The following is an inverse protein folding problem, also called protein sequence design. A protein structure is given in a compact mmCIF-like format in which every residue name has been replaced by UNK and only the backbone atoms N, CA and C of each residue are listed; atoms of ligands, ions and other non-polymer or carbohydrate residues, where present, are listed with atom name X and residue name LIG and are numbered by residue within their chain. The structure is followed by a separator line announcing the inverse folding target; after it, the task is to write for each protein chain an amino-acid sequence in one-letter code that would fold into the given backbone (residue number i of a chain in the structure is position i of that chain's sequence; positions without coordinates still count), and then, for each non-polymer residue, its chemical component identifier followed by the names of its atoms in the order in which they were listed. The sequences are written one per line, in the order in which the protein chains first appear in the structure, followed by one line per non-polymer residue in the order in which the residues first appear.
data_IF_521402713529
#
_entry.id   IF_521402713529
#
_cell.length_a   1.000
_cell.length_b   1.000
_cell.length_c   1.000
_cell.angle_alpha   90.00
_cell.angle_beta   90.00
_cell.angle_gamma   90.00
#
_symmetry.space_group_name_H-M   'P 1'
#
loop_
_entity.id
_entity.type
_entity.pdbx_description
1 polymer ?
#
# COMPACT_ATOMS: atom_id res chain seq x y z
N UNK A 1 4.09 -8.61 36.26
CA UNK A 1 3.63 -9.35 35.42
C UNK A 1 2.89 -8.36 34.47
N UNK A 2 1.80 -7.70 34.80
CA UNK A 2 0.71 -6.58 34.29
C UNK A 2 1.93 -5.64 33.32
N UNK A 3 2.85 -5.33 33.25
CA UNK A 3 3.68 -4.17 33.05
C UNK A 3 4.70 -4.88 31.63
N UNK A 4 4.75 -6.70 31.87
CA UNK A 4 5.35 -7.11 30.40
C UNK A 4 4.45 -7.56 29.78
N UNK A 5 2.93 -7.64 30.23
CA UNK A 5 2.05 -8.12 28.79
C UNK A 5 1.68 -6.72 28.09
N UNK A 6 2.02 -5.53 28.93
CA UNK A 6 1.58 -4.37 28.12
C UNK A 6 2.68 -3.91 27.58
N UNK A 7 3.84 -4.55 27.88
CA UNK A 7 4.96 -3.85 26.94
C UNK A 7 4.88 -4.71 25.44
N UNK A 8 4.61 -6.10 25.63
CA UNK A 8 4.63 -6.94 24.76
C UNK A 8 3.39 -6.37 23.61
N UNK A 9 2.49 -6.01 24.25
CA UNK A 9 1.50 -5.52 23.07
C UNK A 9 1.51 -4.15 22.98
N UNK A 10 2.81 -3.27 23.20
CA UNK A 10 2.87 -1.80 22.54
C UNK A 10 3.82 -2.66 21.60
N UNK A 11 4.55 -3.80 22.19
CA UNK A 11 5.52 -3.70 20.54
C UNK A 11 4.92 -4.06 19.43
N UNK A 12 4.30 -4.94 20.06
CA UNK A 12 3.12 -5.62 18.72
C UNK A 12 2.32 -4.74 17.83
N UNK A 13 1.93 -3.93 18.27
CA UNK A 13 1.22 -2.05 17.75
C UNK A 13 2.47 -2.01 17.06
N UNK A 14 3.58 -0.97 17.93
CA UNK A 14 4.61 -0.71 17.04
C UNK A 14 4.96 -1.13 15.53
N UNK A 15 4.73 -2.77 15.48
CA UNK A 15 5.38 -3.32 14.49
C UNK A 15 4.24 -3.99 13.07
N UNK A 16 3.19 -3.70 13.25
CA UNK A 16 1.94 -3.65 12.89
C UNK A 16 2.47 -2.26 11.29
N UNK A 17 2.49 -1.35 12.17
CA UNK A 17 2.69 -0.34 10.61
C UNK A 17 3.91 -0.71 9.99
N UNK A 18 4.86 -1.51 10.39
CA UNK A 18 6.21 -1.64 9.68
C UNK A 18 5.85 -2.70 8.62
N UNK A 19 4.98 -3.77 8.86
CA UNK A 19 4.16 -4.09 7.73
C UNK A 19 4.04 -4.24 6.64
N UNK A 20 3.16 -2.60 6.89
CA UNK A 20 2.22 -1.50 5.96
C UNK A 20 3.56 -1.29 5.31
N UNK A 21 4.49 -1.37 6.07
CA UNK A 21 5.80 -0.15 4.95
C UNK A 21 6.43 -1.22 4.19
N UNK A 22 6.93 -2.49 5.01
CA UNK A 22 7.39 -3.77 4.04
C UNK A 22 6.77 -3.83 2.90
N UNK A 23 5.17 -3.68 2.71
CA UNK A 23 4.49 -4.35 1.81
C UNK A 23 4.54 -3.21 0.83
N UNK A 24 4.56 -1.74 1.50
CA UNK A 24 4.86 -0.65 0.03
C UNK A 24 5.95 -0.70 -0.55
N UNK A 25 6.88 -1.48 0.41
CA UNK A 25 8.14 -1.21 -0.66
C UNK A 25 8.04 -2.73 -1.42
N UNK A 26 7.74 -3.57 -1.36
CA UNK A 26 7.19 -4.70 -2.29
C UNK A 26 6.35 -4.56 -3.35
N UNK A 27 5.24 -3.58 -3.12
CA UNK A 27 4.94 -3.30 -4.16
C UNK A 27 5.08 -1.98 -5.36
N UNK A 28 6.37 -1.66 -4.67
CA UNK A 28 7.28 -0.18 -5.54
C UNK A 28 7.86 -0.87 -6.44
N UNK A 29 8.75 -2.01 -5.47
CA UNK A 29 9.43 -2.39 -6.58
C UNK A 29 9.22 -3.49 -7.36
N UNK A 30 7.83 -4.13 -7.34
CA UNK A 30 7.32 -4.83 -8.47
C UNK A 30 6.97 -4.02 -9.47
N UNK A 31 6.22 -2.50 -9.39
CA UNK A 31 6.18 -1.86 -10.14
C UNK A 31 7.06 -1.23 -10.94
N UNK A 32 8.05 -0.95 -10.57
CA UNK A 32 9.51 -0.51 -10.91
C UNK A 32 10.43 -1.74 -11.73
N UNK A 33 10.16 -3.31 -11.35
CA UNK A 33 10.57 -4.13 -11.85
C UNK A 33 9.36 -4.50 -13.26
N UNK A 34 8.00 -4.74 -12.93
CA UNK A 34 7.42 -4.88 -14.04
C UNK A 34 6.17 -3.61 -14.31
N UNK A 35 6.34 -2.68 -14.75
CA UNK A 35 5.34 -1.55 -15.15
C UNK A 35 4.20 -1.73 -15.79
N UNK A 36 4.68 -2.94 -16.90
CA UNK A 36 3.50 -3.61 -17.89
C UNK A 36 2.29 -3.44 -17.03
N UNK A 37 2.58 -4.38 -15.65
CA UNK A 37 1.19 -4.81 -14.95
C UNK A 37 0.53 -4.11 -14.15
N UNK A 38 0.84 -2.82 -14.16
CA UNK A 38 0.53 -1.69 -13.18
C UNK A 38 -0.05 -0.34 -14.56
N UNK A 39 0.10 -0.56 -15.73
CA UNK A 39 -0.66 0.37 -17.04
C UNK A 39 -1.30 0.18 -17.46
N UNK A 40 -2.15 -1.14 -16.89
CA UNK A 40 -3.92 -1.02 -17.34
C UNK A 40 -4.68 -0.66 -16.56
N UNK A 41 -4.21 -0.52 -14.37
CA UNK A 41 -4.87 -0.14 -14.27
C UNK A 41 -4.80 1.42 -14.18
N UNK A 42 -3.72 2.24 -14.44
CA UNK A 42 -3.20 3.38 -14.19
C UNK A 42 -4.15 4.39 -16.26
N UNK A 43 -4.00 3.63 -17.04
CA UNK A 43 -4.63 3.88 -17.72
C UNK A 43 -5.75 4.21 -17.86
N UNK A 44 -6.80 3.43 -16.82
CA UNK A 44 -8.30 3.42 -16.72
C UNK A 44 -8.43 4.51 -15.97
N UNK A 45 -7.66 5.45 -15.71
CA UNK A 45 -7.60 6.42 -14.72
C UNK A 45 -7.31 7.77 -15.55
N UNK A 46 -6.75 7.89 -16.85
CA UNK A 46 -6.20 8.07 -17.26
C UNK A 46 -4.51 8.87 -17.76
N UNK A 47 -4.22 8.16 -17.03
CA UNK A 47 -2.58 8.35 -16.89
C UNK A 47 -1.92 7.03 -17.86
N UNK A 48 -1.53 7.29 -19.07
CA UNK A 48 -1.18 6.65 -20.39
C UNK A 48 0.42 6.37 -20.42
N UNK A 49 0.62 7.66 -19.72
CA UNK A 49 2.14 7.61 -19.51
C UNK A 49 3.21 5.96 -19.29
N UNK A 50 3.88 5.75 -19.79
CA UNK A 50 4.88 4.70 -19.98
C UNK A 50 5.54 5.06 -18.51
N UNK A 51 6.12 6.17 -18.26
CA UNK A 51 6.64 6.95 -16.85
C UNK A 51 5.75 6.45 -15.74
N UNK A 52 3.98 6.58 -15.74
CA UNK A 52 3.27 6.62 -14.25
C UNK A 52 3.71 5.60 -13.30
N UNK A 53 3.82 4.39 -13.97
CA UNK A 53 3.89 2.94 -12.80
C UNK A 53 5.34 3.27 -12.00
N UNK A 54 6.35 3.63 -13.03
CA UNK A 54 7.49 3.66 -12.50
C UNK A 54 7.71 4.80 -11.45
N UNK A 55 7.22 5.63 -11.81
CA UNK A 55 6.89 7.02 -10.98
C UNK A 55 6.35 6.70 -9.95
N UNK A 56 5.25 5.78 -9.67
CA UNK A 56 4.53 5.65 -8.63
C UNK A 56 5.28 4.23 -7.74
N UNK A 57 6.01 3.63 -8.45
CA UNK A 57 6.71 2.66 -7.82
C UNK A 57 7.41 3.02 -6.55
N UNK A 58 8.01 4.17 -7.65
CA UNK A 58 9.73 5.05 -6.75
C UNK A 58 8.85 5.96 -5.67
N UNK A 59 7.70 6.11 -5.67
CA UNK A 59 7.11 7.17 -4.55
C UNK A 59 6.66 5.98 -3.06
N UNK A 60 6.43 4.77 -4.01
CA UNK A 60 5.98 4.21 -2.56
C UNK A 60 7.09 3.36 -2.11
N UNK A 61 8.75 3.25 -2.71
CA UNK A 61 9.68 2.44 -2.51
C UNK A 61 10.48 4.12 -1.02
N UNK A 62 10.13 5.05 -1.52
CA UNK A 62 10.90 6.55 -0.92
C UNK A 62 9.83 6.59 0.42
N UNK A 63 8.16 6.30 0.03
CA UNK A 63 7.48 6.37 1.49
C UNK A 63 7.54 5.36 2.39
N UNK A 64 7.66 4.10 2.11
CA UNK A 64 8.01 2.89 2.77
C UNK A 64 9.60 3.10 3.34
N UNK A 65 10.22 3.27 2.74
CA UNK A 65 11.56 3.85 3.27
C UNK A 65 11.40 4.93 4.17
N UNK A 66 11.11 5.88 4.19
CA UNK A 66 10.92 7.15 4.67
C UNK A 66 10.37 6.30 6.19
N UNK A 67 9.32 5.80 6.23
CA UNK A 67 8.80 5.07 7.33
C UNK A 67 9.18 4.05 8.02
N UNK A 68 10.44 3.39 7.12
CA UNK A 68 11.05 2.71 8.42
C UNK A 68 12.45 3.48 9.10
N UNK A 69 12.92 4.15 7.96
CA UNK A 69 14.13 4.78 8.95
C UNK A 69 13.65 6.32 9.81
N UNK A 70 12.58 6.82 9.34
CA UNK A 70 12.02 8.10 9.90
C UNK A 70 11.40 8.12 10.77
N UNK A 71 10.02 7.26 10.12
CA UNK A 71 9.14 7.27 10.96
C UNK A 71 8.52 8.72 11.14
N UNK A 72 7.42 8.91 11.84
CA UNK A 72 6.79 9.66 12.48
C UNK A 72 4.81 9.63 11.95
N UNK A 73 3.99 10.22 12.26
CA UNK A 73 2.61 10.49 12.10
C UNK A 73 2.46 10.90 10.56
N UNK A 74 3.08 11.63 9.96
CA UNK A 74 2.74 12.16 8.43
C UNK A 74 3.23 11.28 7.60
N UNK A 75 4.51 10.50 7.90
CA UNK A 75 4.61 9.34 6.83
C UNK A 75 3.76 8.30 6.90
N UNK A 76 3.31 7.97 8.29
CA UNK A 76 2.51 6.45 8.10
C UNK A 76 0.95 7.30 7.34
N UNK A 77 0.66 8.47 7.93
CA UNK A 77 -0.62 9.04 7.88
C UNK A 77 -0.92 8.87 5.86
N UNK A 78 0.48 9.50 5.42
CA UNK A 78 0.91 9.41 3.92
C UNK A 78 0.78 7.39 3.51
N UNK A 79 1.09 6.79 3.89
CA UNK A 79 1.15 5.64 3.54
C UNK A 79 -0.69 4.79 3.51
N UNK A 80 -0.74 5.34 4.56
CA UNK A 80 -2.37 4.77 4.91
C UNK A 80 -3.49 5.29 3.99
N UNK A 81 -3.26 6.59 3.00
CA UNK A 81 -4.07 7.40 2.15
C UNK A 81 -3.52 6.68 1.18
N UNK A 82 -2.18 6.41 0.29
CA UNK A 82 -1.84 5.69 -0.50
C UNK A 82 -2.97 4.46 -0.52
N UNK A 83 -2.71 3.75 0.25
CA UNK A 83 -3.57 2.64 0.08
C UNK A 83 -4.83 2.51 0.49
N UNK A 84 -5.74 3.85 0.72
CA UNK A 84 -7.02 3.95 1.02
C UNK A 84 -7.32 4.47 -0.53
N UNK A 85 -6.32 5.36 -1.09
CA UNK A 85 -6.72 5.69 -2.23
C UNK A 85 -6.51 4.08 -3.48
N UNK A 86 -5.49 3.21 -3.46
CA UNK A 86 -5.50 2.45 -4.19
C UNK A 86 -7.02 1.47 -3.85
N UNK A 87 -7.60 1.35 -2.66
CA UNK A 87 -8.69 0.56 -2.26
C UNK A 87 -9.60 0.89 -2.81
N UNK A 88 -9.84 2.45 -2.88
CA UNK A 88 -10.98 3.11 -3.68
C UNK A 88 -10.73 2.89 -5.40
N UNK A 89 -9.78 3.41 -5.64
CA UNK A 89 -9.56 2.79 -7.02
C UNK A 89 -9.96 1.65 -7.29
N UNK A 90 -9.20 0.76 -6.98
CA UNK A 90 -10.06 -0.57 -7.39
C UNK A 90 -11.48 -1.35 -7.19
N UNK A 91 -11.81 -1.03 -6.08
CA UNK A 91 -13.15 -1.20 -5.56
C UNK A 91 -14.27 -0.34 -6.95
N UNK A 92 -13.72 0.65 -7.03
CA UNK A 92 -14.13 1.43 -8.36
C UNK A 92 -14.62 0.80 -9.34
N UNK A 93 -13.07 0.64 -10.18
CA UNK A 93 -12.69 -0.40 -11.41
C UNK A 93 -13.99 -1.85 -11.17
N UNK A 94 -13.59 -2.28 -10.25
CA UNK A 94 -14.44 -3.46 -9.78
C UNK A 94 -15.95 -3.39 -10.13
N UNK A 95 -16.63 -2.36 -9.52
CA UNK A 95 -17.74 -1.51 -10.03
C UNK A 95 -18.22 -1.61 -11.36
N UNK A 96 -17.52 -1.03 -12.01
CA UNK A 96 -17.53 -0.99 -13.37
C UNK A 96 -17.50 -1.68 -14.26
N UNK A 97 -17.27 -3.09 -13.88
CA UNK A 97 -17.34 -4.18 -14.26
C UNK A 97 -15.48 -4.57 -15.23
N UNK A 98 -14.73 -3.38 -14.57
CA UNK A 98 -13.20 -3.58 -15.47
C UNK A 98 -12.32 -4.92 -15.04
N UNK A 99 -12.39 -5.65 -16.27
CA UNK A 99 -11.72 -7.64 -16.14
C UNK A 99 -9.96 -7.18 -16.03
N UNK A 100 -9.21 -6.34 -15.44
CA UNK A 100 -7.89 -6.22 -15.41
C UNK A 100 -7.52 -6.35 -14.48
N UNK A 101 -6.45 -7.18 -14.35
CA UNK A 101 -5.21 -7.41 -13.23
C UNK A 101 -4.61 -6.90 -12.52
N UNK A 102 -4.39 -6.01 -11.15
CA UNK A 102 -4.48 -5.19 -9.70
C UNK A 102 -2.90 -5.06 -10.23
N UNK A 103 -1.57 -5.67 -10.13
CA UNK A 103 -0.23 -5.24 -10.59
C UNK A 103 0.15 -4.82 -9.33
N UNK A 104 -0.63 -4.80 -8.32
CA UNK A 104 0.13 -4.17 -6.84
C UNK A 104 1.22 -4.97 -6.31
N UNK A 105 0.78 -5.72 -6.82
CA UNK A 105 1.76 -7.12 -6.08
C UNK A 105 2.50 -7.82 -7.23
N UNK A 106 3.28 -7.44 -8.20
CA UNK A 106 3.75 -7.98 -8.82
C UNK A 106 3.31 -9.02 -10.15
N UNK A 107 3.30 -9.73 -10.87
CA UNK A 107 2.59 -10.53 -11.80
C UNK A 107 1.64 -11.37 -11.22
N UNK A 108 0.87 -10.78 -10.36
CA UNK A 108 -0.46 -11.50 -10.22
C UNK A 108 -1.74 -11.15 -11.59
N UNK A 109 -1.70 -12.51 -12.05
CA UNK A 109 -2.76 -12.97 -13.08
C UNK A 109 -4.38 -12.54 -12.65
N UNK A 110 -4.45 -12.47 -11.16
CA UNK A 110 -6.13 -12.24 -10.49
C UNK A 110 -6.39 -11.51 -11.02
N UNK A 111 -7.63 -10.96 -11.73
CA UNK A 111 -8.85 -10.02 -11.89
C UNK A 111 -8.91 -8.92 -10.73
N UNK A 112 -9.01 -7.76 -10.51
CA UNK A 112 -8.97 -6.99 -9.74
C UNK A 112 -10.74 -7.47 -8.83
N UNK A 113 -10.82 -7.64 -7.83
CA UNK A 113 -11.78 -8.29 -6.75
C UNK A 113 -11.96 -7.79 -5.80
N UNK A 114 -12.65 -8.58 -4.30
CA UNK A 114 -12.70 -8.21 -2.93
C UNK A 114 -11.94 -8.04 -2.48
N UNK A 115 -11.12 -8.85 -2.66
CA UNK A 115 -9.86 -9.52 -1.77
C UNK A 115 -9.05 -8.87 -2.01
N UNK A 116 -8.43 -7.72 -3.52
CA UNK A 116 -7.59 -6.96 -3.46
C UNK A 116 -7.48 -5.86 -2.85
N UNK A 117 -9.09 -5.43 -2.78
CA UNK A 117 -9.78 -4.16 -1.92
C UNK A 117 -9.19 -4.50 -0.62
N UNK A 118 -9.86 -5.26 -0.27
CA UNK A 118 -9.88 -5.73 1.22
C UNK A 118 -8.21 -6.23 2.13
N UNK A 119 -7.49 -6.03 1.27
CA UNK A 119 -5.95 -6.53 1.20
C UNK A 119 -5.66 -5.04 1.29
N UNK A 120 -5.90 -4.04 0.81
CA UNK A 120 -5.61 -2.58 0.51
C UNK A 120 -6.19 -1.64 2.02
N UNK A 121 -7.40 -2.14 1.98
CA UNK A 121 -7.61 -1.36 3.17
C UNK A 121 -7.45 -1.94 4.56
N UNK A 122 -6.94 -3.36 4.31
CA UNK A 122 -6.44 -4.35 5.59
C UNK A 122 -4.85 -3.20 6.30
N UNK A 123 -4.38 -3.15 4.88
CA UNK A 123 -2.66 -2.08 5.01
C UNK A 123 -2.74 -0.80 5.45
N UNK A 124 -3.91 -0.27 4.64
CA UNK A 124 -4.23 1.22 4.95
C UNK A 124 -4.20 1.05 6.99
N UNK A 125 -5.05 0.50 6.95
CA UNK A 125 -5.33 0.34 8.59
C UNK A 125 -4.15 0.02 9.50
N UNK A 126 -3.62 -1.07 9.30
CA UNK A 126 -1.84 -1.07 9.82
C UNK A 126 -1.25 0.03 9.43
N UNK A 127 -1.02 0.90 8.89
CA UNK A 127 -0.54 1.88 8.51
C UNK A 127 -1.09 3.17 9.50
N UNK A 128 -2.42 3.10 9.66
CA UNK A 128 -2.79 4.52 10.52
C UNK A 128 -2.71 4.06 11.92
N UNK A 129 -2.53 2.77 12.48
CA UNK A 129 -2.10 2.13 13.60
C UNK A 129 -0.65 2.95 13.77
N UNK A 130 -0.12 3.19 12.42
CA UNK A 130 1.36 3.92 13.33
C UNK A 130 1.02 5.53 13.23
N UNK A 131 0.17 6.45 13.38
CA UNK A 131 -0.45 7.47 13.51
C UNK A 131 -0.76 7.44 14.54
N UNK A 132 -1.45 6.56 15.34
CA UNK A 132 -1.70 6.90 16.69
C UNK A 132 -0.82 6.22 17.26
N UNK A 133 0.17 5.39 16.92
CA UNK A 133 1.37 5.30 18.10
C UNK A 133 2.35 6.32 17.69
N UNK A 134 2.68 6.80 16.86
CA UNK A 134 3.40 8.13 16.98
C UNK A 134 2.52 9.68 17.24
N UNK A 135 1.81 9.37 17.76
CA UNK A 135 1.92 10.71 18.50
C UNK A 135 1.71 10.56 19.87
#
# INVERSE_FOLDING_TARGET
MSGSVAFTRMAALDLLPYLAAGLLLVAGASKVRHPDTMADVLAAIGLTSARAPLVLGVLEILLGAGALVVGGFVLWGLIAAVYLAFAALLALLHRNGANISCGCFGRTSTPIGPRQVAADLLTAALAAVGVFVAT
#
